data_IF_441971007505
#
_entry.id   IF_441971007505
#
_cell.length_a   1.000
_cell.length_b   1.000
_cell.length_c   1.000
_cell.angle_alpha   90.00
_cell.angle_beta   90.00
_cell.angle_gamma   90.00
#
_symmetry.space_group_name_H-M   'P 1'
#
loop_
_entity.id
_entity.type
_entity.pdbx_description
1 polymer ?
#
# COMPACT_ATOMS: atom_id res chain seq x y z
N UNK A 1 -8.87 -17.29 -9.80
CA UNK A 1 -9.53 -18.38 -8.55
C UNK A 1 -10.46 -16.85 -7.82
N UNK A 2 -11.09 -17.73 -7.24
CA UNK A 2 -11.40 -16.55 -5.76
C UNK A 2 -11.66 -17.27 -4.41
N UNK A 3 -11.05 -16.36 -3.93
CA UNK A 3 -10.87 -16.86 -2.25
C UNK A 3 -11.26 -16.17 -1.39
N UNK A 4 -12.52 -16.25 -0.41
CA UNK A 4 -12.89 -15.31 -0.01
C UNK A 4 -11.63 -14.71 1.56
N UNK A 5 -11.52 -15.99 1.97
CA UNK A 5 -10.16 -15.64 2.76
C UNK A 5 -8.83 -16.36 2.72
N UNK A 6 -7.85 -15.82 2.88
CA UNK A 6 -6.48 -16.43 2.73
C UNK A 6 -5.80 -16.29 4.00
N UNK A 7 -5.52 -17.39 4.46
CA UNK A 7 -4.87 -17.08 6.01
C UNK A 7 -3.83 -17.38 6.18
N UNK A 8 -2.30 -16.98 6.43
CA UNK A 8 -0.97 -17.20 5.87
C UNK A 8 -0.31 -17.46 7.01
N UNK A 9 -0.20 -18.53 7.77
CA UNK A 9 0.16 -19.23 9.02
C UNK A 9 2.37 -19.31 8.96
N UNK A 10 2.94 -19.50 9.87
CA UNK A 10 4.22 -19.36 9.67
C UNK A 10 4.56 -21.10 10.47
N UNK A 11 5.69 -21.32 10.16
CA UNK A 11 6.32 -22.57 10.01
C UNK A 11 7.37 -23.02 11.38
N UNK A 12 6.51 -21.68 12.61
CA UNK A 12 7.61 -21.98 13.30
C UNK A 12 9.32 -21.40 13.61
N UNK A 13 10.23 -22.40 13.41
CA UNK A 13 11.50 -21.84 13.30
C UNK A 13 12.45 -22.14 11.75
N UNK A 14 11.08 -22.83 11.18
CA UNK A 14 12.04 -23.79 9.93
C UNK A 14 11.55 -22.82 9.07
N UNK A 15 13.03 -22.79 7.90
CA UNK A 15 12.64 -21.68 7.05
C UNK A 15 12.88 -22.10 5.65
N UNK A 16 11.87 -21.82 4.62
CA UNK A 16 11.81 -22.58 3.18
C UNK A 16 10.16 -23.04 3.10
N UNK A 17 9.69 -23.15 4.83
CA UNK A 17 8.10 -23.66 4.14
C UNK A 17 7.38 -22.01 4.02
N UNK A 18 6.35 -22.03 2.99
CA UNK A 18 5.58 -20.98 2.54
C UNK A 18 4.34 -21.32 1.80
N UNK A 19 3.41 -20.93 1.77
CA UNK A 19 2.21 -21.02 0.95
C UNK A 19 2.40 -20.52 -0.66
N UNK A 20 2.83 -21.90 -1.65
CA UNK A 20 3.46 -21.61 -2.68
C UNK A 20 1.80 -21.56 -3.42
N UNK A 21 1.88 -20.03 -4.23
CA UNK A 21 0.52 -20.69 -5.33
C UNK A 21 1.88 -20.75 -6.52
N UNK A 22 2.25 -22.18 -7.45
CA UNK A 22 3.10 -22.62 -8.22
C UNK A 22 2.65 -22.97 -9.18
N UNK A 23 1.27 -22.26 -9.53
CA UNK A 23 1.05 -22.28 -11.11
C UNK A 23 1.02 -20.32 -11.66
N UNK A 24 0.32 -20.43 -13.04
CA UNK A 24 0.27 -18.66 -13.32
C UNK A 24 -1.37 -18.48 -12.81
N UNK A 25 -1.74 -17.61 -12.41
CA UNK A 25 -2.51 -17.22 -11.71
C UNK A 25 -3.51 -16.62 -12.38
N UNK A 26 -3.23 -15.81 -13.54
CA UNK A 26 -3.79 -15.29 -14.48
C UNK A 26 -4.13 -13.90 -14.82
N UNK A 27 -5.66 -13.54 -15.14
CA UNK A 27 -6.08 -11.94 -14.69
C UNK A 27 -6.65 -11.75 -14.29
N UNK A 28 -7.74 -12.66 -13.94
CA UNK A 28 -9.19 -12.72 -13.14
C UNK A 28 -9.01 -12.91 -11.91
N UNK A 29 -7.69 -13.43 -11.32
CA UNK A 29 -7.56 -14.10 -9.95
C UNK A 29 -8.34 -12.70 -8.48
N UNK A 30 -8.58 -13.36 -7.42
CA UNK A 30 -9.13 -12.59 -6.64
C UNK A 30 -8.98 -13.30 -5.08
N UNK A 31 -8.70 -12.80 -4.31
CA UNK A 31 -9.20 -12.46 -3.00
C UNK A 31 -9.65 -11.15 -2.14
N UNK A 32 -11.01 -11.87 -1.38
CA UNK A 32 -11.34 -10.78 -0.64
C UNK A 32 -10.45 -10.47 0.46
N UNK A 33 -10.32 -11.27 1.39
CA UNK A 33 -9.28 -11.09 2.43
C UNK A 33 -7.65 -11.91 2.97
N UNK A 34 -6.74 -11.41 2.71
CA UNK A 34 -5.47 -11.75 3.13
C UNK A 34 -5.41 -11.55 4.84
N UNK A 35 -4.73 -12.53 5.33
CA UNK A 35 -4.54 -11.93 7.07
C UNK A 35 -3.45 -12.95 7.22
N UNK A 36 -1.91 -12.02 6.94
CA UNK A 36 -0.75 -12.44 7.94
C UNK A 36 -0.98 -13.22 9.26
N UNK A 37 -0.55 -13.89 9.50
CA UNK A 37 -0.31 -14.20 11.16
C UNK A 37 0.94 -14.06 11.70
N UNK A 38 1.26 -13.14 12.68
CA UNK A 38 2.53 -13.14 13.84
C UNK A 38 3.36 -14.68 13.58
N UNK A 39 4.32 -14.05 12.93
CA UNK A 39 5.76 -15.42 12.96
C UNK A 39 6.69 -15.18 14.07
N UNK A 40 7.17 -16.27 14.04
CA UNK A 40 8.54 -16.31 15.12
C UNK A 40 9.02 -15.57 14.93
N UNK A 41 9.75 -14.26 16.06
CA UNK A 41 10.85 -12.96 16.22
C UNK A 41 11.01 -13.39 15.18
N UNK A 42 11.89 -12.34 14.65
CA UNK A 42 13.03 -12.14 13.75
C UNK A 42 13.44 -13.34 13.03
N UNK A 43 12.15 -14.19 12.11
CA UNK A 43 12.17 -14.98 11.36
C UNK A 43 11.17 -15.17 10.83
N UNK A 44 11.72 -14.56 8.79
CA UNK A 44 10.64 -14.97 7.80
C UNK A 44 10.21 -16.76 7.98
N UNK A 45 9.86 -17.45 8.54
CA UNK A 45 9.75 -18.85 8.94
C UNK A 45 8.21 -18.94 8.06
N UNK A 46 7.59 -18.43 7.27
CA UNK A 46 5.83 -18.42 6.55
C UNK A 46 6.08 -17.07 5.71
N UNK A 47 5.10 -17.30 4.64
CA UNK A 47 4.70 -16.07 3.78
C UNK A 47 3.95 -17.13 2.75
N UNK A 48 3.22 -16.10 1.63
CA UNK A 48 3.00 -16.45 0.41
C UNK A 48 4.05 -15.79 -0.37
N UNK A 49 4.14 -17.05 -1.95
CA UNK A 49 4.78 -16.65 -2.80
C UNK A 49 4.10 -16.93 -4.06
N UNK A 50 4.05 -16.31 -5.37
CA UNK A 50 3.63 -16.86 -6.69
C UNK A 50 4.67 -17.25 -7.67
N UNK A 51 4.17 -17.93 -8.42
CA UNK A 51 4.85 -18.20 -9.67
C UNK A 51 4.81 -17.22 -10.30
N UNK A 52 3.85 -16.65 -11.10
CA UNK A 52 3.16 -15.98 -12.29
C UNK A 52 2.09 -15.61 -11.98
N UNK A 53 1.18 -14.42 -12.88
CA UNK A 53 0.61 -13.96 -12.75
C UNK A 53 0.24 -12.27 -13.38
N UNK A 54 -0.75 -12.26 -14.33
CA UNK A 54 -0.64 -10.87 -15.06
C UNK A 54 -1.64 -10.23 -13.86
N UNK A 55 -2.12 -10.26 -12.94
CA UNK A 55 -3.55 -9.48 -12.31
C UNK A 55 -3.86 -10.27 -10.91
N UNK A 56 -3.43 -9.75 -9.97
CA UNK A 56 -4.48 -10.24 -8.22
C UNK A 56 -4.65 -8.74 -8.06
N UNK A 57 -6.39 -8.94 -7.74
CA UNK A 57 -7.23 -8.40 -7.07
C UNK A 57 -7.25 -9.07 -5.48
N UNK A 58 -7.12 -7.71 -4.47
CA UNK A 58 -7.39 -8.07 -2.98
C UNK A 58 -8.35 -6.87 -2.34
N UNK A 59 -9.24 -7.38 -2.00
CA UNK A 59 -10.28 -6.50 -1.20
C UNK A 59 -9.17 -5.95 0.43
N UNK A 60 -8.97 -6.71 1.34
CA UNK A 60 -8.29 -6.36 1.93
C UNK A 60 -6.86 -7.43 2.31
N UNK A 61 -5.76 -6.46 2.39
CA UNK A 61 -4.18 -7.16 2.98
C UNK A 61 -4.20 -6.56 4.39
N UNK A 62 -4.11 -7.77 5.41
CA UNK A 62 -4.04 -7.40 6.88
C UNK A 62 -2.33 -8.19 6.67
N UNK A 63 -1.36 -7.32 7.17
CA UNK A 63 0.18 -7.71 7.71
C UNK A 63 0.08 -7.82 9.06
N UNK A 64 1.12 -8.76 9.23
CA UNK A 64 1.35 -9.18 10.43
C UNK A 64 3.27 -9.03 10.38
N UNK A 65 3.92 -8.98 11.77
CA UNK A 65 5.35 -9.36 12.06
C UNK A 65 5.61 -10.68 11.49
N UNK A 66 7.08 -10.26 10.56
CA UNK A 66 7.79 -11.80 11.15
C UNK A 66 7.05 -12.39 9.73
N UNK A 67 6.22 -11.95 8.67
CA UNK A 67 5.70 -12.92 7.75
C UNK A 67 5.60 -12.34 6.84
N UNK A 68 5.54 -12.94 5.40
CA UNK A 68 5.57 -11.86 4.11
C UNK A 68 4.31 -12.19 3.29
N UNK A 69 4.26 -11.34 2.15
CA UNK A 69 3.50 -11.60 0.91
C UNK A 69 4.54 -11.05 -0.39
N UNK A 70 5.05 -12.31 -0.96
CA UNK A 70 5.67 -12.01 -2.40
C UNK A 70 4.77 -12.29 -3.31
N UNK A 71 4.64 -10.96 -3.50
CA UNK A 71 3.69 -10.78 -5.24
C UNK A 71 4.59 -9.92 -6.17
N UNK A 72 5.67 -10.23 -6.48
CA UNK A 72 7.10 -10.01 -6.53
C UNK A 72 6.77 -10.40 -8.96
N UNK A 73 6.29 -11.64 -8.74
CA UNK A 73 5.92 -12.25 -9.67
C UNK A 73 4.32 -12.17 -10.47
N UNK A 74 3.85 -11.58 -10.03
CA UNK A 74 2.35 -10.72 -10.27
C UNK A 74 2.97 -9.58 -10.95
N UNK A 75 2.12 -9.47 -12.32
CA UNK A 75 2.46 -8.07 -12.95
C UNK A 75 1.72 -6.65 -11.90
N UNK A 76 0.47 -6.77 -11.61
CA UNK A 76 -0.05 -5.94 -11.32
C UNK A 76 -1.14 -6.31 -10.08
N UNK A 77 -0.75 -5.94 -8.24
CA UNK A 77 -1.20 -6.30 -7.48
C UNK A 77 -2.24 -4.82 -7.29
N UNK A 78 -3.95 -5.08 -7.22
CA UNK A 78 -4.57 -3.95 -6.73
C UNK A 78 -5.21 -4.47 -5.55
N UNK A 79 -5.23 -3.07 -4.37
CA UNK A 79 -5.95 -3.12 -2.90
C UNK A 79 -7.38 -2.17 -3.43
N UNK A 80 -8.40 -2.97 -3.06
CA UNK A 80 -9.89 -2.33 -3.71
C UNK A 80 -10.23 -1.62 -2.50
N UNK A 81 -9.81 -1.80 -1.17
CA UNK A 81 -10.46 -1.49 0.00
C UNK A 81 -9.53 -1.01 1.18
N UNK A 82 -8.64 -2.41 1.74
CA UNK A 82 -7.97 -1.72 3.02
C UNK A 82 -6.11 -2.38 2.48
N UNK A 83 -5.12 -2.40 3.00
CA UNK A 83 -4.17 -2.77 3.29
C UNK A 83 -3.23 -2.25 4.53
N UNK A 84 -3.56 -3.02 5.78
CA UNK A 84 -3.00 -2.37 7.17
C UNK A 84 -2.93 -3.52 8.18
N UNK A 85 -1.94 -3.18 9.04
CA UNK A 85 -1.71 -4.08 10.52
C UNK A 85 -3.28 -4.63 10.56
N UNK A 86 -2.91 -6.07 10.89
CA UNK A 86 -4.19 -7.04 11.87
C UNK A 86 -4.62 -6.57 12.70
N UNK A 87 -5.82 -7.07 13.21
CA UNK A 87 -6.55 -6.76 13.95
C UNK A 87 -5.73 -6.16 15.86
N UNK A 88 -4.42 -6.70 15.73
CA UNK A 88 -3.88 -6.96 17.24
C UNK A 88 -3.22 -5.66 17.40
N UNK A 89 -3.66 -4.51 17.25
CA UNK A 89 -4.02 -3.14 17.94
C UNK A 89 -2.65 -2.34 17.20
N UNK A 90 -1.68 -1.48 18.03
CA UNK A 90 -0.76 -0.56 17.29
C UNK A 90 0.33 -1.72 16.54
N UNK A 91 0.93 -0.89 15.22
CA UNK A 91 1.80 -1.84 14.36
C UNK A 91 3.27 -1.92 15.72
N UNK A 92 4.19 -3.14 15.15
CA UNK A 92 5.23 -3.37 15.34
C UNK A 92 5.62 -4.24 15.26
N UNK A 93 7.03 -4.41 14.95
CA UNK A 93 8.09 -5.85 14.77
C UNK A 93 7.85 -5.44 12.92
N UNK A 94 8.70 -6.45 11.88
CA UNK A 94 8.31 -5.80 10.40
C UNK A 94 7.87 -7.01 9.53
N UNK A 95 6.75 -6.96 9.28
CA UNK A 95 6.40 -7.39 7.77
C UNK A 95 7.20 -7.27 6.63
N UNK A 96 6.93 -8.61 5.51
CA UNK A 96 7.49 -8.13 4.01
C UNK A 96 6.50 -8.21 3.45
N UNK A 97 6.39 -6.85 2.99
CA UNK A 97 5.22 -6.72 1.75
C UNK A 97 5.85 -6.72 0.01
N UNK A 98 5.86 -7.13 -0.79
CA UNK A 98 6.65 -7.21 -1.79
C UNK A 98 5.88 -7.24 -3.33
N UNK A 99 5.56 -6.10 -3.97
CA UNK A 99 5.23 -6.19 -5.37
C UNK A 99 6.04 -5.96 -6.59
N UNK A 100 5.34 -6.32 -8.00
CA UNK A 100 5.67 -5.58 -9.11
C UNK A 100 5.37 -4.47 -9.49
N UNK A 101 3.98 -4.14 -9.86
CA UNK A 101 3.37 -2.96 -9.47
C UNK A 101 2.41 -3.12 -8.15
N UNK A 102 1.67 -1.99 -7.57
CA UNK A 102 0.47 -1.54 -6.82
C UNK A 102 -0.28 -0.79 -6.96
N UNK A 103 -1.43 -1.30 -6.82
CA UNK A 103 -2.20 -0.12 -7.48
C UNK A 103 -3.51 0.03 -5.81
N UNK A 104 -3.64 1.21 -5.35
CA UNK A 104 -4.28 1.44 -4.34
C UNK A 104 -5.97 1.81 -5.51
N UNK A 105 -7.12 1.43 -5.43
CA UNK A 105 -7.97 1.25 -6.02
C UNK A 105 -8.71 2.68 -5.72
N UNK A 106 -9.89 3.28 -5.68
CA UNK A 106 -10.68 4.45 -5.59
C UNK A 106 -11.48 4.00 -3.67
N UNK A 107 -10.75 4.65 -3.07
CA UNK A 107 -11.00 4.93 -1.66
C UNK A 107 -10.66 3.84 -0.89
N UNK A 108 -9.59 3.32 -1.31
CA UNK A 108 -8.93 2.26 -0.72
C UNK A 108 -7.71 2.91 0.63
N UNK A 109 -7.88 2.57 1.38
CA UNK A 109 -6.83 2.87 2.57
C UNK A 109 -5.61 1.84 2.68
N UNK A 110 -4.27 2.55 2.77
CA UNK A 110 -3.08 1.95 2.86
C UNK A 110 -2.33 2.82 4.39
N UNK A 111 -2.10 1.72 4.79
CA UNK A 111 -1.74 2.46 6.53
C UNK A 111 -0.08 1.99 6.62
N UNK A 112 0.60 2.78 6.38
CA UNK A 112 2.34 2.94 5.69
C UNK A 112 2.84 3.07 7.21
N UNK A 113 4.12 2.23 7.40
CA UNK A 113 5.39 2.68 8.27
C UNK A 113 6.08 1.68 8.22
N UNK A 114 6.89 1.99 9.00
CA UNK A 114 8.36 1.16 9.17
C UNK A 114 8.01 -0.29 9.42
N UNK A 115 6.69 -0.84 9.79
CA UNK A 115 6.57 -2.14 10.51
C UNK A 115 6.05 -3.14 9.61
N UNK A 116 5.68 -1.82 8.30
CA UNK A 116 4.87 -3.15 7.20
C UNK A 116 5.43 -3.06 6.04
N UNK A 117 7.20 -2.80 5.85
CA UNK A 117 7.97 -3.06 5.39
C UNK A 117 8.05 -2.85 3.43
N UNK A 118 6.74 -2.59 2.67
CA UNK A 118 6.33 -2.21 1.63
C UNK A 118 7.38 -2.12 0.33
N UNK A 119 7.97 -2.76 -0.20
CA UNK A 119 9.04 -2.86 -1.99
C UNK A 119 8.25 -2.79 -2.93
N UNK A 120 8.09 -1.82 -3.34
CA UNK A 120 7.43 -1.81 -5.41
C UNK A 120 8.62 -1.66 -5.89
N UNK A 121 8.85 -2.89 -6.98
CA UNK A 121 10.28 -2.85 -7.69
C UNK A 121 9.32 -2.02 -8.91
N UNK A 122 8.13 -2.24 -9.46
CA UNK A 122 8.16 -1.59 -10.51
C UNK A 122 6.99 -0.17 -10.44
N UNK A 123 5.84 0.26 -10.74
CA UNK A 123 4.91 1.25 -10.53
C UNK A 123 3.86 1.30 -9.30
N UNK A 124 4.22 2.29 -8.92
CA UNK A 124 2.90 2.66 -7.81
C UNK A 124 1.59 3.34 -8.39
N UNK A 125 0.38 2.94 -8.17
CA UNK A 125 -0.23 3.86 -8.52
C UNK A 125 -1.73 3.68 -7.41
N UNK A 126 -1.77 5.56 -6.70
CA UNK A 126 -3.22 5.69 -5.95
C UNK A 126 -3.60 6.54 -7.20
N UNK A 127 -4.90 5.30 -7.25
CA UNK A 127 -5.98 5.90 -8.04
C UNK A 127 -7.61 6.30 -6.65
N UNK A 128 -7.26 7.48 -6.18
CA UNK A 128 -8.25 8.08 -5.69
C UNK A 128 -8.39 7.50 -4.28
N UNK A 129 -7.30 6.82 -3.83
CA UNK A 129 -7.08 6.06 -2.48
C UNK A 129 -6.21 7.17 -1.45
N UNK A 130 -6.16 6.33 0.01
CA UNK A 130 -5.38 6.85 1.09
C UNK A 130 -4.16 6.93 1.38
N UNK A 131 -3.04 6.85 1.78
CA UNK A 131 -2.12 6.45 2.33
C UNK A 131 -1.77 7.27 3.72
N UNK A 132 -2.08 5.97 4.73
CA UNK A 132 -1.72 6.57 5.82
C UNK A 132 -0.17 6.47 6.51
N UNK A 133 0.32 7.55 6.90
CA UNK A 133 2.03 7.62 7.40
C UNK A 133 1.98 7.21 9.04
N UNK A 134 2.53 6.77 9.74
CA UNK A 134 2.41 6.48 11.43
C UNK A 134 3.81 7.03 11.31
N UNK A 135 3.86 8.30 11.96
CA UNK A 135 4.64 8.51 12.96
C UNK A 135 4.84 7.80 13.81
N UNK A 136 6.82 7.87 14.13
CA UNK A 136 7.27 7.24 14.91
C UNK A 136 8.60 7.21 15.61
N UNK A 137 8.96 7.89 16.65
CA UNK A 137 10.47 8.34 17.20
C UNK A 137 10.90 10.15 16.74
N UNK A 138 9.08 10.51 16.24
CA UNK A 138 9.38 11.67 15.41
C UNK A 138 9.97 11.35 14.02
N UNK A 139 9.83 10.39 13.38
CA UNK A 139 10.08 9.89 11.81
C UNK A 139 8.90 9.56 11.14
N UNK A 140 8.79 9.54 9.95
CA UNK A 140 8.30 8.41 9.04
C UNK A 140 9.06 8.00 7.79
N UNK A 141 8.48 6.42 7.53
CA UNK A 141 9.20 6.03 6.59
C UNK A 141 9.17 6.40 5.32
N UNK A 142 9.86 6.23 4.46
CA UNK A 142 9.80 6.28 2.68
C UNK A 142 8.98 5.54 1.71
N UNK A 143 7.92 6.28 1.26
CA UNK A 143 7.78 5.07 0.03
C UNK A 143 8.25 4.59 -0.93
N UNK A 144 9.42 3.95 -0.84
CA UNK A 144 10.07 3.66 -2.32
C UNK A 144 9.64 3.01 -3.08
N UNK A 145 9.60 3.35 -4.16
CA UNK A 145 9.18 3.15 -5.84
C UNK A 145 10.03 3.06 -7.01
N UNK A 146 10.27 1.62 -7.23
CA UNK A 146 11.74 1.22 -8.28
C UNK A 146 11.20 1.97 -9.51
N UNK A 147 9.87 2.47 -10.46
CA UNK A 147 10.09 2.88 -11.39
C UNK A 147 9.08 4.38 -11.35
N UNK A 148 8.00 4.23 -11.42
CA UNK A 148 6.82 5.68 -11.58
C UNK A 148 6.15 5.55 -10.68
N UNK A 149 5.77 6.70 -9.89
CA UNK A 149 4.65 7.19 -8.91
C UNK A 149 3.30 8.06 -9.83
N UNK A 150 1.73 7.49 -9.53
CA UNK A 150 0.81 8.13 -10.16
C UNK A 150 0.16 8.55 -9.32
N UNK A 151 -0.56 9.48 -8.66
CA UNK A 151 -0.92 10.12 -7.85
C UNK A 151 -2.80 10.99 -8.77
N UNK A 152 -3.41 9.81 -8.79
CA UNK A 152 -4.78 10.23 -9.28
C UNK A 152 -5.33 10.96 -8.13
N UNK A 153 -6.31 11.71 -8.17
CA UNK A 153 -7.35 12.69 -7.66
C UNK A 153 -8.76 13.08 -8.01
N UNK A 154 -10.05 13.39 -7.31
CA UNK A 154 -10.68 13.68 -7.83
C UNK A 154 -10.72 15.62 -7.43
N UNK A 155 -12.22 15.67 -7.50
CA UNK A 155 -12.83 17.28 -6.71
C UNK A 155 -13.96 17.35 -5.93
N UNK A 156 -13.87 15.92 -5.67
CA UNK A 156 -15.09 15.52 -4.31
C UNK A 156 -14.76 16.00 -3.20
N UNK A 157 -15.60 16.78 -2.24
CA UNK A 157 -15.46 17.36 -0.95
C UNK A 157 -16.23 16.28 -0.27
N UNK A 158 -15.29 16.11 0.97
CA UNK A 158 -15.40 15.04 1.76
C UNK A 158 -16.71 15.73 2.55
N UNK A 159 -18.05 15.46 2.96
CA UNK A 159 -18.83 15.99 3.78
C UNK A 159 -19.04 16.34 5.17
N UNK A 160 -17.94 15.53 5.43
CA UNK A 160 -17.95 15.27 7.22
C UNK A 160 -16.90 16.42 7.57
N UNK A 161 -15.65 17.06 6.39
CA UNK A 161 -14.84 17.24 6.52
C UNK A 161 -15.08 19.15 5.63
N UNK A 162 -15.44 18.95 4.59
CA UNK A 162 -16.02 20.24 4.12
C UNK A 162 -14.81 20.27 3.14
N UNK A 163 -13.74 19.57 3.08
CA UNK A 163 -12.09 19.68 2.31
C UNK A 163 -12.56 18.25 1.02
N UNK A 164 -11.33 18.48 0.52
CA UNK A 164 -10.90 17.27 -0.22
C UNK A 164 -10.81 16.00 0.52
N UNK A 165 -10.87 15.10 -0.10
CA UNK A 165 -10.68 13.71 0.16
C UNK A 165 -9.36 13.50 -0.15
N UNK A 166 -7.95 13.89 1.17
CA UNK A 166 -6.82 13.73 0.97
C UNK A 166 -6.26 12.12 0.62
N UNK A 167 -5.17 12.46 -0.18
CA UNK A 167 -4.21 11.32 -0.90
C UNK A 167 -3.24 10.98 -0.11
N UNK A 168 -2.70 11.58 1.10
CA UNK A 168 -1.65 11.00 1.81
C UNK A 168 -2.22 11.69 3.33
N UNK A 169 -2.58 11.33 4.77
CA UNK A 169 -2.47 11.85 5.78
C UNK A 169 -1.06 11.46 6.69
N UNK A 170 -0.70 12.14 8.02
CA UNK A 170 0.52 12.04 8.00
C UNK A 170 -0.46 12.10 10.12
N UNK A 171 -0.60 10.99 10.46
CA UNK A 171 -1.43 10.56 11.95
C UNK A 171 -0.24 11.17 12.63
N UNK A 172 -0.91 11.84 13.70
CA UNK A 172 -0.03 12.44 14.68
C UNK A 172 1.00 13.10 13.98
N UNK A 173 1.29 13.96 13.52
CA UNK A 173 2.00 14.74 12.18
C UNK A 173 2.84 15.63 13.69
N UNK A 174 1.90 16.64 14.87
CA UNK A 174 2.58 16.99 15.24
C UNK A 174 4.11 16.12 16.48
N UNK A 175 4.13 15.18 16.48
CA UNK A 175 5.02 14.66 17.07
C UNK A 175 6.21 14.60 16.01
N UNK A 176 5.95 14.89 14.92
CA UNK A 176 7.33 15.12 13.63
C UNK A 176 8.21 16.12 14.17
N UNK A 177 9.84 15.43 14.17
CA UNK A 177 10.71 16.44 14.13
C UNK A 177 10.96 17.44 13.33
N UNK A 178 10.51 18.75 14.37
CA UNK A 178 11.02 20.27 13.63
C UNK A 178 12.20 20.48 12.73
N UNK A 179 12.25 21.49 11.55
CA UNK A 179 13.15 21.55 10.62
C UNK A 179 13.73 20.48 10.18
N UNK A 180 13.26 19.30 9.59
CA UNK A 180 14.39 18.13 8.94
C UNK A 180 12.98 17.92 8.14
N UNK A 181 13.70 17.71 6.83
CA UNK A 181 12.69 16.73 5.52
C UNK A 181 12.69 15.53 6.19
N UNK A 182 11.41 15.49 5.97
CA UNK A 182 10.42 13.84 5.92
C UNK A 182 10.20 14.03 4.61
N UNK A 183 10.67 12.82 4.16
CA UNK A 183 10.60 12.30 2.71
C UNK A 183 9.29 11.19 2.66
N UNK A 184 8.28 11.78 2.05
CA UNK A 184 7.12 11.06 2.02
C UNK A 184 7.13 9.73 1.25
N UNK A 185 7.35 9.84 -0.70
CA UNK A 185 7.26 8.91 -1.43
C UNK A 185 8.74 9.38 -2.08
N UNK A 186 9.38 8.47 -2.50
CA UNK A 186 10.70 8.37 -3.44
C UNK A 186 10.49 7.62 -5.11
N UNK A 187 9.85 8.16 -6.00
CA UNK A 187 10.23 7.35 -7.04
C UNK A 187 10.99 8.47 -8.26
N UNK A 188 11.23 7.59 -9.65
CA UNK A 188 12.07 7.89 -10.65
C UNK A 188 11.41 9.32 -11.26
N UNK A 189 9.80 9.27 -11.24
CA UNK A 189 8.91 9.86 -11.79
C UNK A 189 7.46 9.94 -11.17
N UNK A 190 7.34 11.26 -10.35
CA UNK A 190 5.79 11.25 -9.88
C UNK A 190 4.64 12.12 -10.62
N UNK A 191 4.06 11.51 -11.33
CA UNK A 191 2.94 11.87 -12.11
C UNK A 191 1.59 12.04 -10.95
N UNK A 192 0.89 13.50 -11.54
CA UNK A 192 -0.19 13.67 -11.17
C UNK A 192 -1.37 13.82 -11.83
N UNK A 193 -2.63 13.44 -11.53
CA UNK A 193 -3.79 13.67 -12.34
C UNK A 193 -5.32 14.09 -11.40
N UNK A 194 -5.62 14.55 -12.03
CA UNK A 194 -6.95 15.30 -11.78
C UNK A 194 -8.17 15.02 -12.97
N UNK A 195 -8.54 13.26 -12.00
CA UNK A 195 -10.13 12.91 -13.07
C UNK A 195 -10.98 13.55 -12.72
N UNK A 196 -11.55 13.99 -11.82
CA UNK A 196 -12.55 15.27 -12.32
C UNK A 196 -12.94 16.19 -13.82
N UNK A 197 -11.41 16.51 -14.01
CA UNK A 197 -11.18 17.16 -14.85
C UNK A 197 -11.27 16.97 -16.30
N UNK A 198 -12.49 16.56 -17.18
CA UNK A 198 -12.89 16.21 -18.45
C UNK A 198 -11.72 16.47 -19.01
N UNK A 199 -11.53 16.29 -20.58
CA UNK A 199 -10.60 16.12 -21.37
C UNK A 199 -10.52 17.66 -22.08
N UNK A 200 -11.28 18.73 -21.79
CA UNK A 200 -11.97 19.98 -21.80
C UNK A 200 -11.88 21.08 -20.47
N UNK A 201 -11.60 20.57 -19.32
CA UNK A 201 -11.60 20.95 -18.29
C UNK A 201 -10.39 21.93 -17.53
N UNK A 202 -9.98 23.28 -18.16
CA UNK A 202 -9.04 23.97 -17.37
C UNK A 202 -8.81 24.55 -15.78
N UNK A 203 -8.30 23.71 -14.70
CA UNK A 203 -7.73 24.77 -13.66
C UNK A 203 -6.97 25.43 -14.10
N UNK A 204 -6.87 26.35 -13.64
CA UNK A 204 -6.10 27.66 -13.74
C UNK A 204 -4.63 27.19 -12.76
N UNK A 205 -5.36 26.59 -11.52
CA UNK A 205 -3.99 25.90 -10.99
C UNK A 205 -2.96 24.66 -11.71
N UNK A 206 -1.96 24.39 -10.83
CA UNK A 206 -0.81 23.42 -11.64
C UNK A 206 -1.40 21.89 -10.54
N UNK A 207 -0.89 21.14 -11.25
CA UNK A 207 -1.52 19.96 -11.18
C UNK A 207 -0.94 19.36 -9.30
N UNK A 208 0.63 19.83 -9.42
CA UNK A 208 1.06 19.68 -8.11
C UNK A 208 -0.04 20.53 -6.72
N UNK A 209 0.35 21.77 -7.08
CA UNK A 209 -0.45 22.80 -5.85
C UNK A 209 -1.80 22.22 -5.44
N UNK A 210 -2.48 21.62 -6.75
CA UNK A 210 -4.14 20.79 -6.33
C UNK A 210 -3.58 19.20 -5.24
N UNK A 211 -2.57 18.76 -5.63
CA UNK A 211 -2.15 18.12 -5.36
C UNK A 211 -1.58 18.21 -3.37
N UNK A 212 -0.79 19.07 -3.66
CA UNK A 212 -0.70 19.93 -1.80
C UNK A 212 -1.71 19.81 -1.52
N UNK A 213 -3.00 20.67 -1.75
CA UNK A 213 -4.26 20.71 -1.36
C UNK A 213 -5.43 19.58 -0.46
N UNK A 214 -4.02 18.02 -1.05
CA UNK A 214 -4.77 16.70 -0.87
C UNK A 214 -3.85 16.21 0.17
N UNK A 215 -2.84 16.82 0.95
CA UNK A 215 -2.19 16.17 1.98
C UNK A 215 -2.48 16.99 3.71
N UNK A 216 -2.68 15.76 4.08
CA UNK A 216 -3.03 16.50 5.87
C UNK A 216 -2.68 15.77 6.97
#
# INVERSE_FOLDING_TARGET
FNINELLVKTNGISVGEYTNFSEDIGNQSRINTVRLETGTRSIYSGGVKFKSGEKLVINELYYAPWNYFDARNIKNVEITNKLAFGPQGSPWGTAQLMFNNLTLGPNAVMDYSQFSNVTIQGNFINNQGTINYLVRGGNIETLSVGNAAVMSFNNDIDSATGFYKPLIKINSAQDLIKNKEHVLLKAKIIGYENVSLGTKSISNVNLIEQFNERLA
#
